data_IF_734797349373
#
_entry.id   IF_734797349373
#
_cell.length_a   1.000
_cell.length_b   1.000
_cell.length_c   1.000
_cell.angle_alpha   90.00
_cell.angle_beta   90.00
_cell.angle_gamma   90.00
#
_symmetry.space_group_name_H-M   'P 1'
#
loop_
_entity.id
_entity.type
_entity.pdbx_description
1 polymer ?
2 polymer ?
3 polymer ?
4 polymer ?
5 non-polymer ?
6 water ?
#
loop_
_entity_poly.entity_id
_entity_poly.type
_entity_poly.pdbx_seq_one_letter_code
_entity_poly.pdbx_strand_id
1 'polydeoxyribonucleotide' '(DC)(DA)(DG)(DG)(DT)(DC)(DA)(DA)(DA)(DG)(DG)(DT)(DC)(DA)(DG)' ?
2 'polydeoxyribonucleotide' '(DC)(DT)(DG)(DA)(DC)(DC)(DT)(DT)(DT)(DG)(DA)(DC)(DC)(DT)(DG)' ?
#
# COMPACT_ATOMS: atom_id res chain seq x y z
N UNK C 6 18.16 9.32 -12.03
CA UNK C 6 17.02 9.17 -11.11
C UNK C 6 15.80 9.92 -11.65
N UNK C 7 14.63 9.54 -11.15
CA UNK C 7 13.36 10.15 -11.53
C UNK C 7 13.38 11.65 -11.26
N UNK C 8 13.08 12.53 -12.20
CA UNK C 8 13.09 13.97 -11.93
C UNK C 8 12.05 14.40 -10.90
N UNK C 9 11.00 13.61 -10.76
CA UNK C 9 9.94 13.98 -9.82
C UNK C 9 10.25 13.52 -8.39
N UNK C 10 10.69 12.27 -8.24
CA UNK C 10 10.81 11.73 -6.89
C UNK C 10 12.14 11.11 -6.54
N UNK C 11 13.09 11.06 -7.47
CA UNK C 11 14.45 10.60 -7.33
C UNK C 11 14.56 9.08 -7.17
N UNK C 12 13.44 8.36 -7.28
CA UNK C 12 13.52 6.89 -7.36
C UNK C 12 14.24 6.48 -8.63
N UNK C 13 14.61 5.20 -8.76
CA UNK C 13 15.24 4.73 -9.99
C UNK C 13 14.31 4.96 -11.17
N UNK C 14 14.88 5.48 -12.25
CA UNK C 14 14.15 5.76 -13.48
C UNK C 14 14.10 4.52 -14.35
N UNK C 15 13.08 4.47 -15.21
CA UNK C 15 12.97 3.36 -16.16
C UNK C 15 13.13 3.89 -17.59
N UNK C 16 13.57 5.13 -17.69
CA UNK C 16 13.80 5.82 -18.94
C UNK C 16 12.99 7.09 -19.03
N UNK C 17 12.98 7.72 -20.20
CA UNK C 17 12.18 8.92 -20.40
C UNK C 17 10.72 8.57 -20.60
N UNK C 18 9.86 9.34 -19.94
CA UNK C 18 8.42 9.24 -19.95
C UNK C 18 7.85 10.66 -19.88
N UNK C 19 7.10 11.00 -20.92
CA UNK C 19 6.40 12.25 -21.11
C UNK C 19 7.40 13.41 -21.04
N UNK C 20 8.63 13.14 -21.47
CA UNK C 20 9.62 14.18 -21.66
C UNK C 20 10.69 14.25 -20.60
N UNK C 21 10.61 13.43 -19.55
CA UNK C 21 11.61 13.46 -18.49
C UNK C 21 11.99 12.05 -18.05
N UNK C 22 13.20 11.95 -17.51
CA UNK C 22 13.58 10.71 -16.83
C UNK C 22 12.61 10.47 -15.67
N UNK C 23 11.97 9.31 -15.62
CA UNK C 23 10.96 9.07 -14.58
C UNK C 23 10.86 7.62 -14.16
N UNK C 24 10.46 7.40 -12.90
CA UNK C 24 10.21 6.03 -12.47
C UNK C 24 8.84 5.54 -12.94
N UNK C 25 8.66 4.22 -12.87
CA UNK C 25 7.38 3.63 -13.30
C UNK C 25 6.21 4.19 -12.51
N UNK C 26 6.35 4.49 -11.22
CA UNK C 26 5.28 5.12 -10.49
C UNK C 26 4.85 6.49 -10.93
N UNK C 27 5.82 7.40 -11.17
CA UNK C 27 5.48 8.75 -11.56
C UNK C 27 4.95 8.71 -12.99
N UNK C 28 5.54 7.84 -13.82
CA UNK C 28 5.01 7.59 -15.17
C UNK C 28 3.54 7.20 -15.15
N UNK C 29 3.21 6.17 -14.38
CA UNK C 29 1.82 5.69 -14.30
C UNK C 29 0.89 6.69 -13.71
N UNK C 30 1.33 7.37 -12.64
CA UNK C 30 0.54 8.38 -11.98
C UNK C 30 0.16 9.54 -12.90
N UNK C 31 1.18 10.04 -13.61
CA UNK C 31 0.93 11.10 -14.58
C UNK C 31 -0.09 10.69 -15.66
N UNK C 32 0.17 9.55 -16.30
CA UNK C 32 -0.72 9.01 -17.32
C UNK C 32 -2.15 8.93 -16.82
N UNK C 33 -2.35 8.33 -15.63
CA UNK C 33 -3.71 8.24 -15.11
C UNK C 33 -4.30 9.61 -14.86
N UNK C 34 -3.49 10.51 -14.31
CA UNK C 34 -4.00 11.83 -13.94
C UNK C 34 -4.56 12.55 -15.17
N UNK C 35 -3.84 12.38 -16.28
CA UNK C 35 -4.22 13.07 -17.51
C UNK C 35 -5.36 12.37 -18.23
N UNK C 36 -5.20 11.06 -18.42
CA UNK C 36 -6.22 10.28 -19.10
C UNK C 36 -7.59 10.49 -18.46
N UNK C 37 -7.63 10.55 -17.13
CA UNK C 37 -8.90 10.72 -16.43
C UNK C 37 -9.19 12.13 -15.95
N UNK C 38 -8.41 13.12 -16.37
CA UNK C 38 -8.62 14.51 -15.98
C UNK C 38 -8.77 14.67 -14.47
N UNK C 39 -7.96 13.96 -13.70
CA UNK C 39 -8.05 14.03 -12.25
C UNK C 39 -7.81 15.45 -11.73
N UNK C 40 -8.56 15.80 -10.70
CA UNK C 40 -8.35 17.10 -10.05
C UNK C 40 -8.03 16.82 -8.59
N UNK C 41 -6.86 17.28 -8.13
CA UNK C 41 -6.53 16.92 -6.76
C UNK C 41 -6.53 18.16 -5.87
N UNK C 42 -6.56 17.94 -4.57
CA UNK C 42 -6.43 19.04 -3.62
C UNK C 42 -5.36 18.78 -2.57
N UNK C 43 -4.70 19.86 -2.17
CA UNK C 43 -3.66 19.77 -1.13
C UNK C 43 -4.24 20.17 0.23
N UNK C 44 -4.07 19.27 1.18
CA UNK C 44 -4.58 19.40 2.53
C UNK C 44 -3.60 20.17 3.42
N UNK C 45 -2.45 20.51 2.86
CA UNK C 45 -1.40 21.22 3.60
C UNK C 45 -1.11 22.54 2.92
N UNK C 46 0.10 22.80 2.43
CA UNK C 46 0.36 24.13 1.88
C UNK C 46 0.75 24.17 0.41
N UNK C 47 0.39 23.14 -0.34
CA UNK C 47 0.75 23.06 -1.75
C UNK C 47 2.26 23.17 -1.94
N UNK C 48 3.01 22.68 -0.95
CA UNK C 48 4.46 22.65 -0.95
C UNK C 48 5.02 21.34 -0.42
N UNK C 49 4.22 20.28 -0.54
CA UNK C 49 4.60 18.99 0.00
C UNK C 49 5.86 18.40 -0.59
N UNK C 50 6.68 17.83 0.28
CA UNK C 50 7.87 17.14 -0.19
C UNK C 50 7.51 15.88 -0.96
N UNK C 51 8.14 15.74 -2.12
CA UNK C 51 7.89 14.60 -3.00
C UNK C 51 9.21 13.91 -3.28
N UNK C 52 9.38 12.76 -2.64
CA UNK C 52 10.53 11.90 -2.93
C UNK C 52 10.09 10.44 -2.94
N UNK C 53 11.06 9.53 -3.02
CA UNK C 53 10.70 8.14 -3.22
C UNK C 53 9.84 7.61 -2.09
N UNK C 54 10.03 8.13 -0.88
CA UNK C 54 9.25 7.59 0.24
C UNK C 54 8.04 8.40 0.62
N UNK C 55 7.85 9.58 0.04
CA UNK C 55 6.72 10.41 0.40
C UNK C 55 5.76 10.68 -0.75
N UNK C 56 6.07 10.23 -1.96
CA UNK C 56 5.29 10.67 -3.12
C UNK C 56 3.80 10.40 -3.06
N UNK C 57 3.37 9.41 -2.30
CA UNK C 57 1.95 9.10 -2.29
C UNK C 57 1.18 9.87 -1.23
N UNK C 58 1.87 10.66 -0.43
CA UNK C 58 1.17 11.44 0.60
C UNK C 58 0.35 12.61 0.07
N UNK C 59 0.63 13.09 -1.14
CA UNK C 59 -0.15 14.19 -1.71
C UNK C 59 -0.14 14.15 -3.24
N UNK C 60 -1.29 13.76 -3.80
CA UNK C 60 -1.46 13.65 -5.25
C UNK C 60 -1.37 15.02 -5.91
N UNK C 61 -1.94 16.04 -5.26
CA UNK C 61 -1.86 17.39 -5.80
C UNK C 61 -0.42 17.81 -6.05
N UNK C 62 0.38 17.69 -4.99
CA UNK C 62 1.77 18.14 -5.10
C UNK C 62 2.56 17.22 -6.00
N UNK C 63 2.21 15.93 -6.06
CA UNK C 63 2.94 15.04 -6.94
C UNK C 63 2.75 15.46 -8.41
N UNK C 64 1.50 15.75 -8.74
CA UNK C 64 1.16 16.12 -10.11
C UNK C 64 1.86 17.44 -10.44
N UNK C 65 1.68 18.38 -9.51
CA UNK C 65 2.29 19.70 -9.65
C UNK C 65 3.77 19.57 -9.92
N UNK C 66 4.48 18.70 -9.19
CA UNK C 66 5.89 18.53 -9.49
C UNK C 66 6.08 17.87 -10.86
N UNK C 67 5.18 16.99 -11.28
CA UNK C 67 5.35 16.34 -12.58
C UNK C 67 5.43 17.40 -13.69
N UNK C 68 4.54 18.36 -13.61
CA UNK C 68 4.53 19.43 -14.59
C UNK C 68 5.77 20.31 -14.43
N UNK C 69 6.05 20.69 -13.19
CA UNK C 69 7.18 21.59 -12.91
C UNK C 69 8.48 21.13 -13.53
N UNK C 70 8.76 19.83 -13.44
CA UNK C 70 10.00 19.25 -13.89
C UNK C 70 9.96 19.03 -15.41
N UNK C 71 8.79 19.24 -15.98
CA UNK C 71 8.66 19.22 -17.42
C UNK C 71 7.90 18.07 -18.02
N UNK C 72 7.07 17.35 -17.25
CA UNK C 72 6.27 16.33 -17.92
C UNK C 72 5.21 16.98 -18.78
N UNK C 73 4.97 16.38 -19.95
CA UNK C 73 4.11 17.01 -20.96
C UNK C 73 2.77 16.30 -21.12
N UNK C 74 1.67 16.92 -20.78
CA UNK C 74 0.39 16.23 -20.91
C UNK C 74 0.04 15.97 -22.36
N UNK C 75 0.69 16.69 -23.27
CA UNK C 75 0.47 16.51 -24.71
C UNK C 75 1.10 15.23 -25.21
N UNK C 76 1.88 14.50 -24.42
CA UNK C 76 2.41 13.20 -24.84
C UNK C 76 1.52 12.06 -24.33
N UNK C 77 0.46 12.41 -23.61
CA UNK C 77 -0.62 11.49 -23.23
C UNK C 77 -1.61 11.47 -24.39
N UNK C 78 -1.68 10.32 -25.07
CA UNK C 78 -2.51 10.21 -26.27
C UNK C 78 -3.99 10.13 -25.96
N UNK C 79 -4.78 10.74 -26.84
CA UNK C 79 -6.23 10.72 -26.77
C UNK C 79 -6.73 9.27 -26.79
N UNK C 80 -7.93 9.09 -26.24
CA UNK C 80 -8.59 7.80 -26.15
C UNK C 80 -8.69 7.09 -27.49
N UNK D 1 -15.03 -16.65 -11.75
CA UNK D 1 -14.03 -17.74 -11.71
C UNK D 1 -14.47 -18.79 -10.70
N UNK D 2 -13.57 -19.66 -10.36
CA UNK D 2 -13.78 -20.65 -9.32
C UNK D 2 -14.08 -19.99 -7.98
N UNK D 3 -14.90 -20.60 -7.14
CA UNK D 3 -15.16 -20.11 -5.78
C UNK D 3 -13.96 -20.34 -4.87
N UNK D 4 -13.06 -21.19 -5.33
CA UNK D 4 -11.77 -21.41 -4.70
C UNK D 4 -10.76 -20.44 -5.31
N UNK D 5 -10.22 -19.51 -4.54
CA UNK D 5 -9.05 -18.76 -5.02
C UNK D 5 -7.87 -19.11 -4.13
N UNK D 6 -7.70 -18.52 -2.97
CA UNK D 6 -6.68 -18.89 -2.02
C UNK D 6 -7.29 -19.05 -0.62
N UNK D 7 -6.44 -19.43 0.32
CA UNK D 7 -6.87 -19.65 1.70
C UNK D 7 -5.95 -18.90 2.63
N UNK D 8 -6.51 -18.33 3.67
CA UNK D 8 -5.76 -17.60 4.67
C UNK D 8 -4.89 -18.56 5.45
N UNK D 9 -3.58 -18.28 5.47
CA UNK D 9 -2.64 -19.10 6.18
C UNK D 9 -2.76 -18.97 7.70
N UNK D 10 -3.40 -17.86 8.09
CA UNK D 10 -3.52 -17.65 9.54
C UNK D 10 -4.74 -18.38 10.08
N UNK D 11 -5.89 -18.28 9.43
CA UNK D 11 -7.12 -18.80 10.06
C UNK D 11 -7.92 -19.72 9.17
N UNK D 12 -7.55 -19.87 7.90
CA UNK D 12 -8.29 -20.83 7.09
C UNK D 12 -9.45 -20.24 6.34
N UNK D 13 -9.79 -18.97 6.52
CA UNK D 13 -10.87 -18.34 5.76
C UNK D 13 -10.42 -18.12 4.33
N UNK D 14 -11.31 -17.75 3.46
CA UNK D 14 -11.06 -17.43 2.06
C UNK D 14 -10.11 -16.26 1.92
N UNK D 15 -9.32 -16.28 0.85
CA UNK D 15 -8.35 -15.25 0.56
C UNK D 15 -8.27 -14.97 -0.93
N UNK D 16 -8.11 -13.69 -1.27
CA UNK D 16 -7.98 -13.27 -2.65
C UNK D 16 -6.53 -13.26 -3.10
N UNK D 17 -5.60 -13.30 -2.17
CA UNK D 17 -4.19 -13.25 -2.48
C UNK D 17 -3.38 -12.91 -1.25
N UNK D 18 -2.11 -12.57 -1.49
CA UNK D 18 -1.22 -12.25 -0.38
C UNK D 18 -1.41 -10.82 0.11
N UNK D 19 -1.16 -10.67 1.42
CA UNK D 19 -1.14 -9.35 2.03
C UNK D 19 0.04 -9.35 3.02
N UNK D 20 0.88 -8.34 2.91
CA UNK D 20 2.05 -8.22 3.80
C UNK D 20 2.92 -9.47 3.77
N UNK D 21 2.92 -10.16 2.62
CA UNK D 21 3.76 -11.30 2.36
C UNK D 21 3.13 -12.67 2.43
N UNK D 22 1.87 -12.76 2.84
CA UNK D 22 1.28 -14.06 3.15
C UNK D 22 -0.16 -14.15 2.70
N UNK D 23 -0.56 -15.30 2.16
CA UNK D 23 -1.98 -15.49 1.86
C UNK D 23 -2.82 -15.24 3.10
N UNK D 24 -3.71 -14.28 2.97
CA UNK D 24 -4.52 -13.93 4.15
C UNK D 24 -5.89 -13.39 3.79
N UNK D 25 -6.80 -13.53 4.78
CA UNK D 25 -8.15 -13.03 4.59
C UNK D 25 -8.25 -11.54 4.91
N UNK D 26 -9.38 -10.97 4.57
CA UNK D 26 -9.71 -9.58 4.85
C UNK D 26 -9.57 -9.32 6.35
N UNK D 27 -10.05 -10.25 7.16
CA UNK D 27 -9.91 -10.10 8.60
C UNK D 27 -8.47 -10.05 9.05
N UNK D 28 -7.68 -11.04 8.64
CA UNK D 28 -6.32 -11.12 9.19
C UNK D 28 -5.49 -9.98 8.57
N UNK D 29 -5.63 -9.62 7.30
CA UNK D 29 -4.95 -8.46 6.73
C UNK D 29 -5.21 -7.19 7.54
N UNK D 30 -6.50 -6.94 7.82
CA UNK D 30 -6.90 -5.73 8.52
C UNK D 30 -6.36 -5.71 9.94
N UNK D 31 -6.49 -6.84 10.63
CA UNK D 31 -6.03 -6.94 12.01
C UNK D 31 -4.54 -6.69 12.12
N UNK D 32 -3.79 -7.29 11.17
CA UNK D 32 -2.34 -7.06 11.17
C UNK D 32 -1.98 -5.60 10.91
N UNK D 33 -2.55 -4.97 9.90
CA UNK D 33 -2.33 -3.56 9.58
C UNK D 33 -2.63 -2.70 10.80
N UNK D 34 -3.79 -2.92 11.44
CA UNK D 34 -4.11 -2.06 12.58
C UNK D 34 -3.13 -2.26 13.74
N UNK D 35 -2.76 -3.48 14.01
CA UNK D 35 -1.81 -3.81 15.06
C UNK D 35 -0.49 -3.08 14.84
N UNK D 36 0.02 -3.15 13.63
CA UNK D 36 1.29 -2.49 13.31
C UNK D 36 1.16 -0.98 13.37
N UNK D 37 0.19 -0.34 12.76
CA UNK D 37 -0.04 1.09 12.68
C UNK D 37 -0.22 1.73 14.06
N UNK D 38 -0.92 1.02 14.93
CA UNK D 38 -1.17 1.56 16.26
C UNK D 38 -0.23 1.01 17.31
N UNK D 39 0.73 0.17 16.96
CA UNK D 39 1.64 -0.53 17.85
C UNK D 39 0.91 -1.09 19.08
N UNK D 40 -0.15 -1.85 18.80
CA UNK D 40 -0.90 -2.49 19.88
C UNK D 40 -0.10 -3.67 20.44
N UNK D 41 -0.24 -3.86 21.74
CA UNK D 41 0.29 -4.94 22.54
C UNK D 41 -0.83 -5.77 23.11
N UNK D 42 -0.70 -7.08 22.94
CA UNK D 42 -1.70 -8.03 23.40
C UNK D 42 -1.10 -8.98 24.43
N UNK D 43 -1.91 -9.59 25.28
CA UNK D 43 -1.53 -10.64 26.20
C UNK D 43 -2.49 -11.83 26.06
N UNK D 44 -1.93 -13.02 26.10
CA UNK D 44 -2.68 -14.26 26.05
C UNK D 44 -3.15 -14.67 27.45
N UNK D 45 -4.44 -14.96 27.60
CA UNK D 45 -4.94 -15.41 28.90
C UNK D 45 -4.75 -16.89 29.11
N UNK D 46 -4.10 -17.58 28.18
CA UNK D 46 -3.86 -19.02 28.31
C UNK D 46 -2.39 -19.36 28.22
N UNK D 47 -1.98 -20.18 27.24
CA UNK D 47 -0.61 -20.63 27.23
C UNK D 47 0.17 -20.24 25.97
N UNK D 48 -0.25 -19.19 25.33
CA UNK D 48 0.38 -18.62 24.15
C UNK D 48 0.43 -19.61 22.99
N UNK D 49 -0.54 -20.51 22.92
CA UNK D 49 -0.59 -21.47 21.82
C UNK D 49 -2.05 -21.75 21.43
N UNK D 50 -2.89 -20.74 21.56
CA UNK D 50 -4.29 -20.77 21.17
C UNK D 50 -4.46 -21.16 19.70
N UNK D 51 -5.51 -21.92 19.46
CA UNK D 51 -5.80 -22.39 18.10
C UNK D 51 -6.42 -21.28 17.27
N UNK D 52 -5.88 -21.01 16.07
CA UNK D 52 -6.44 -19.95 15.25
C UNK D 52 -7.12 -20.57 14.02
N UNK D 53 -8.42 -20.42 13.98
CA UNK D 53 -9.25 -20.79 12.84
C UNK D 53 -10.33 -19.76 12.68
N UNK D 54 -11.15 -19.92 11.65
CA UNK D 54 -12.10 -18.88 11.27
C UNK D 54 -13.04 -18.59 12.43
N UNK D 55 -13.50 -19.64 13.11
CA UNK D 55 -14.52 -19.36 14.13
C UNK D 55 -13.95 -18.82 15.43
N UNK D 56 -12.68 -19.06 15.77
CA UNK D 56 -12.21 -18.48 17.04
C UNK D 56 -11.09 -17.46 16.87
N UNK D 57 -10.86 -16.95 15.66
CA UNK D 57 -9.68 -16.09 15.45
C UNK D 57 -9.72 -14.84 16.33
N UNK D 58 -10.90 -14.38 16.76
CA UNK D 58 -10.95 -13.17 17.56
C UNK D 58 -10.80 -13.42 19.06
N UNK D 59 -10.82 -14.67 19.49
CA UNK D 59 -10.79 -14.98 20.93
C UNK D 59 -9.50 -14.53 21.62
N UNK D 60 -8.37 -14.69 20.98
CA UNK D 60 -7.06 -14.33 21.51
C UNK D 60 -6.27 -13.53 20.45
N UNK D 61 -6.21 -12.23 20.65
CA UNK D 61 -5.51 -11.29 19.80
C UNK D 61 -4.02 -11.56 19.85
N UNK D 62 -3.47 -11.87 21.04
CA UNK D 62 -2.05 -12.22 21.11
C UNK D 62 -1.69 -13.32 20.13
N UNK D 63 -2.41 -14.44 20.22
CA UNK D 63 -2.04 -15.61 19.45
C UNK D 63 -2.37 -15.40 17.96
N UNK D 64 -3.37 -14.62 17.66
CA UNK D 64 -3.67 -14.32 16.24
C UNK D 64 -2.49 -13.52 15.65
N UNK D 65 -2.04 -12.49 16.36
CA UNK D 65 -0.92 -11.71 15.84
C UNK D 65 0.37 -12.52 15.72
N UNK D 66 0.66 -13.35 16.72
CA UNK D 66 1.85 -14.16 16.71
C UNK D 66 1.77 -15.14 15.51
N UNK D 67 0.58 -15.60 15.15
CA UNK D 67 0.47 -16.52 14.00
C UNK D 67 0.62 -15.72 12.71
N UNK D 68 0.14 -14.48 12.68
CA UNK D 68 0.38 -13.64 11.51
C UNK D 68 1.88 -13.56 11.23
N UNK D 69 2.63 -13.30 12.30
CA UNK D 69 4.08 -13.24 12.15
C UNK D 69 4.69 -14.57 11.78
N UNK D 70 4.30 -15.66 12.41
CA UNK D 70 4.90 -16.96 12.23
C UNK D 70 4.63 -17.56 10.85
N UNK D 71 3.53 -17.11 10.23
CA UNK D 71 3.23 -17.55 8.88
C UNK D 71 3.94 -16.66 7.86
N UNK D 72 4.56 -15.57 8.29
CA UNK D 72 5.40 -14.80 7.41
C UNK D 72 5.10 -13.35 7.21
N UNK D 73 4.10 -12.78 7.89
CA UNK D 73 3.72 -11.41 7.62
C UNK D 73 4.83 -10.43 8.02
N UNK D 74 5.04 -9.47 7.11
CA UNK D 74 6.12 -8.49 7.22
C UNK D 74 5.65 -7.13 7.71
N UNK D 75 6.08 -6.78 8.94
CA UNK D 75 5.68 -5.49 9.51
C UNK D 75 6.04 -4.34 8.57
N UNK D 76 7.18 -4.45 7.91
CA UNK D 76 7.71 -3.36 7.08
C UNK D 76 6.95 -3.19 5.77
N UNK D 77 6.11 -4.16 5.44
CA UNK D 77 5.22 -4.07 4.27
C UNK D 77 4.00 -3.23 4.57
N UNK D 78 3.73 -2.93 5.84
CA UNK D 78 2.71 -1.94 6.20
C UNK D 78 3.27 -0.56 5.94
N UNK D 79 2.58 0.28 5.20
CA UNK D 79 3.07 1.60 4.81
C UNK D 79 2.55 2.68 5.73
N UNK D 80 3.01 3.91 5.46
CA UNK D 80 2.51 5.07 6.21
C UNK D 80 1.12 5.43 5.68
N UNK D 81 0.41 6.19 6.51
CA UNK D 81 -0.93 6.66 6.17
C UNK D 81 -0.83 7.45 4.88
N UNK D 82 -1.82 7.43 4.08
CA UNK D 82 -1.78 8.25 2.92
C UNK D 82 -2.90 9.09 3.12
N UNK D 83 -3.07 9.87 2.18
CA UNK D 83 -4.27 10.63 2.19
C UNK D 83 -4.46 10.72 0.72
N UNK D 84 -3.23 10.90 0.20
CA UNK D 84 -2.85 11.03 -1.20
C UNK D 84 -3.53 12.20 -1.85
#
# INVERSE_FOLDING_TARGET
PRIYKPCFVCQDKSSGYHYGVSACEGCKGFFRRSIQKNMVYTCHRDKNCIINKVTRNRCQYCRLQKCFEVGMSKESVRNDRNKKKK
GSFTKHICAICGDRSSGKHYGVYSCEGCKGFFKRTVRKDLTYTCRDNKDCLIDKRQRNRCQYCRYQKCLAMGMKREAVQEERQRG
#
